data_IF_560536161285
#
_entry.id   IF_560536161285
#
_cell.length_a   1.000
_cell.length_b   1.000
_cell.length_c   1.000
_cell.angle_alpha   90.00
_cell.angle_beta   90.00
_cell.angle_gamma   90.00
#
_symmetry.space_group_name_H-M   'P 1'
#
loop_
_entity.id
_entity.type
_entity.pdbx_description
1 polymer ?
#
# COMPACT_ATOMS: atom_id res chain seq x y z
N UNK A 1 -4.06 13.59 5.33
CA UNK A 1 -4.17 12.42 3.83
C UNK A 1 -3.20 11.75 4.09
N UNK A 2 -1.86 12.47 4.42
CA UNK A 2 -0.45 12.14 4.53
C UNK A 2 -0.27 10.68 6.05
N UNK A 3 -0.55 10.82 6.79
CA UNK A 3 -1.03 9.86 7.89
C UNK A 3 -1.25 9.23 7.11
N UNK A 4 -2.95 8.62 7.13
CA UNK A 4 -3.55 7.33 6.30
C UNK A 4 -2.57 6.46 5.60
N UNK A 5 -2.03 7.54 4.66
CA UNK A 5 -1.10 6.61 3.74
C UNK A 5 0.07 6.20 4.31
N UNK A 6 0.39 6.66 5.32
CA UNK A 6 1.90 6.51 5.57
C UNK A 6 1.64 5.18 6.44
N UNK A 7 0.38 5.36 7.50
CA UNK A 7 0.05 3.92 7.91
C UNK A 7 -0.41 2.79 7.00
N UNK A 8 -1.02 2.70 6.11
CA UNK A 8 -1.17 1.57 4.87
C UNK A 8 0.31 1.22 4.54
N UNK A 9 1.14 2.03 4.05
CA UNK A 9 2.22 1.80 3.80
C UNK A 9 2.69 0.92 4.55
N UNK A 10 3.15 1.50 6.29
CA UNK A 10 3.90 1.12 7.05
C UNK A 10 3.28 -0.73 7.27
N UNK A 11 2.22 -0.57 7.66
CA UNK A 11 1.30 -2.13 7.41
C UNK A 11 1.77 -2.26 6.52
N UNK A 12 1.16 -2.65 5.16
CA UNK A 12 1.93 -3.51 4.49
C UNK A 12 3.33 -3.68 4.05
N UNK A 13 3.93 -2.66 4.65
CA UNK A 13 5.65 -3.81 4.66
C UNK A 13 6.17 -4.18 6.30
N UNK A 14 4.81 -4.45 7.08
CA UNK A 14 4.98 -5.36 8.46
C UNK A 14 4.27 -6.73 7.75
N UNK A 15 3.70 -6.82 6.74
CA UNK A 15 3.01 -7.77 5.93
C UNK A 15 1.37 -8.19 7.04
N UNK A 16 1.63 -6.97 7.58
CA UNK A 16 -0.23 -6.65 8.54
C UNK A 16 -1.19 -6.46 7.43
N UNK A 17 -0.97 -5.90 6.12
CA UNK A 17 -1.74 -5.78 5.41
C UNK A 17 -0.63 -6.59 3.77
N UNK A 18 -2.21 -7.06 2.97
CA UNK A 18 -1.24 -7.77 2.19
C UNK A 18 -1.90 -7.23 0.72
N UNK A 19 -1.74 -7.63 -0.32
CA UNK A 19 -1.85 -6.86 -1.74
C UNK A 19 -3.64 -6.88 -2.00
N UNK A 20 -4.07 -8.02 -1.59
CA UNK A 20 -5.56 -7.72 -1.67
C UNK A 20 -6.13 -6.85 -0.96
N UNK A 21 -5.69 -6.61 0.10
CA UNK A 21 -6.14 -5.27 0.79
C UNK A 21 -6.35 -3.91 0.23
N UNK A 22 -4.99 -3.68 -0.39
CA UNK A 22 -4.82 -2.14 -1.57
C UNK A 22 -5.95 -1.79 -2.34
N UNK A 23 -6.70 -2.42 -2.89
CA UNK A 23 -7.97 -2.04 -3.67
C UNK A 23 -8.93 -1.37 -2.54
N UNK A 24 -9.20 -1.82 -1.41
CA UNK A 24 -9.80 -0.48 -0.73
C UNK A 24 -9.62 0.50 0.17
N UNK A 25 -8.31 0.77 0.38
CA UNK A 25 -7.29 1.56 0.52
C UNK A 25 -7.57 2.98 -0.84
N UNK A 26 -7.33 2.24 -2.27
CA UNK A 26 -7.63 3.03 -3.19
C UNK A 26 -9.07 3.59 -3.36
N UNK A 27 -10.40 2.46 -3.29
CA UNK A 27 -11.27 2.69 -2.99
C UNK A 27 -11.83 3.96 -1.97
N UNK A 28 -11.29 3.64 -1.02
CA UNK A 28 -11.72 5.27 -0.01
C UNK A 28 -10.91 6.07 0.28
N UNK A 29 -9.78 6.32 -1.07
CA UNK A 29 -8.73 7.61 -1.59
C UNK A 29 -7.85 7.43 -0.25
N UNK A 30 -7.47 6.75 0.41
CA UNK A 30 -6.52 7.06 0.80
C UNK A 30 -5.20 6.92 0.58
N UNK A 31 -5.02 5.96 -0.68
CA UNK A 31 -3.95 5.74 -1.40
C UNK A 31 -4.92 5.74 -3.18
N UNK A 32 -3.52 6.56 -3.93
CA UNK A 32 -3.68 6.16 -5.17
C UNK A 32 -3.37 4.65 -5.66
N UNK A 33 -3.86 4.61 -6.57
CA UNK A 33 -3.11 2.96 -7.66
C UNK A 33 -1.84 3.47 -8.23
N UNK A 34 -1.52 4.36 -8.22
CA UNK A 34 0.24 4.68 -8.55
C UNK A 34 0.84 4.65 -7.22
N UNK A 35 1.04 4.72 -6.25
CA UNK A 35 1.52 4.49 -4.60
C UNK A 35 1.35 3.17 -4.73
N UNK A 36 0.23 1.90 -4.89
CA UNK A 36 -0.13 0.47 -4.82
C UNK A 36 0.79 -0.12 -5.81
N UNK A 37 1.26 0.85 -6.95
CA UNK A 37 1.92 -0.05 -8.33
C UNK A 37 3.63 0.22 -7.70
N UNK A 38 4.39 1.21 -7.23
CA UNK A 38 5.04 1.54 -6.00
C UNK A 38 5.52 1.02 -5.21
N UNK A 39 4.68 0.36 -4.68
CA UNK A 39 4.65 -0.46 -3.23
C UNK A 39 4.73 -2.09 -3.55
N UNK A 40 4.18 -2.25 -5.05
CA UNK A 40 4.33 -3.92 -5.37
C UNK A 40 5.49 -4.27 -6.16
N UNK A 41 6.07 -2.75 -6.41
CA UNK A 41 7.41 -3.06 -7.09
C UNK A 41 8.39 -2.73 -6.04
N UNK A 42 8.40 -2.59 -5.36
CA UNK A 42 9.79 -2.72 -3.89
C UNK A 42 9.57 -3.97 -3.51
N UNK A 43 8.14 -4.61 -3.15
CA UNK A 43 8.31 -6.20 -2.84
C UNK A 43 8.65 -6.80 -4.06
N UNK A 44 8.52 -6.50 -5.27
CA UNK A 44 8.94 -7.37 -6.16
C UNK A 44 10.28 -8.12 -6.55
N UNK A 45 10.97 -6.63 -6.11
CA UNK A 45 12.70 -6.47 -6.05
C UNK A 45 13.18 -6.84 -5.02
N UNK A 46 12.87 -7.10 -3.80
CA UNK A 46 13.09 -7.56 -2.61
C UNK A 46 13.30 -9.15 -2.52
N UNK A 47 13.23 -9.80 -3.85
CA UNK A 47 12.54 -11.39 -4.12
C UNK A 47 13.85 -11.88 -4.56
#
# INVERSE_FOLDING_TARGET
MDELKNMVIGYFNMGIYTKDDLPLFVSVGWISQAEVDELLKQVASKS
#
